data_IF_484222203413
#
_entry.id   IF_484222203413
#
_cell.length_a   1.000
_cell.length_b   1.000
_cell.length_c   1.000
_cell.angle_alpha   90.00
_cell.angle_beta   90.00
_cell.angle_gamma   90.00
#
_symmetry.space_group_name_H-M   'P 1'
#
loop_
_entity.id
_entity.type
_entity.pdbx_description
1 polymer ?
#
# COMPACT_ATOMS: atom_id res chain seq x y z
N UNK A 1 -8.98 -15.65 4.42
CA UNK A 1 -9.55 -14.21 4.53
C UNK A 1 -10.40 -13.81 3.88
N UNK A 2 -11.06 -14.93 2.87
CA UNK A 2 -12.45 -14.69 2.38
C UNK A 2 -13.30 -13.87 2.31
N UNK A 3 -13.31 -15.01 3.69
CA UNK A 3 -14.83 -14.36 4.58
C UNK A 3 -15.26 -13.04 4.87
N UNK A 4 -14.09 -12.18 5.55
CA UNK A 4 -13.92 -11.11 6.28
C UNK A 4 -14.01 -9.63 4.90
N UNK A 5 -13.81 -10.36 3.80
CA UNK A 5 -14.41 -9.11 3.20
C UNK A 5 -15.77 -8.94 2.33
N UNK A 6 -16.59 -9.61 2.45
CA UNK A 6 -18.13 -9.88 2.69
C UNK A 6 -18.93 -10.32 1.87
N UNK A 7 -17.98 -10.79 0.48
CA UNK A 7 -17.97 -11.52 -0.89
C UNK A 7 -18.85 -13.14 -0.70
N UNK A 8 -20.04 -13.63 -1.11
CA UNK A 8 -20.38 -14.50 -1.12
C UNK A 8 -19.60 -15.52 -0.93
N UNK A 9 -19.50 -16.55 -0.49
CA UNK A 9 -18.49 -17.70 -0.46
C UNK A 9 -18.41 -18.51 -1.96
N UNK A 10 -19.76 -18.36 -2.68
CA UNK A 10 -19.91 -19.14 -3.72
C UNK A 10 -18.96 -18.09 -5.03
N UNK A 11 -19.02 -16.57 -4.96
CA UNK A 11 -18.57 -15.59 -5.79
C UNK A 11 -17.09 -16.47 -6.10
N UNK A 12 -16.09 -16.20 -4.24
CA UNK A 12 -15.08 -15.94 -4.36
C UNK A 12 -14.34 -17.63 -5.05
N UNK A 13 -15.42 -18.58 -5.13
CA UNK A 13 -15.10 -19.49 -5.44
C UNK A 13 -14.85 -20.13 -7.43
N UNK A 14 -15.73 -18.75 -7.92
CA UNK A 14 -15.95 -19.81 -9.18
C UNK A 14 -15.07 -17.98 -10.09
N UNK A 15 -14.63 -17.69 -10.04
CA UNK A 15 -13.85 -16.37 -10.01
C UNK A 15 -12.03 -16.48 -9.82
N UNK A 16 -11.68 -16.95 -9.12
CA UNK A 16 -10.42 -17.55 -8.68
C UNK A 16 -10.09 -18.98 -8.72
N UNK A 17 -8.61 -19.09 -9.01
CA UNK A 17 -8.61 -20.23 -8.97
C UNK A 17 -8.04 -20.77 -7.85
N UNK A 18 -7.63 -19.85 -6.93
CA UNK A 18 -6.48 -20.50 -5.58
C UNK A 18 -6.94 -19.05 -4.84
N UNK A 19 -7.11 -19.36 -3.41
CA UNK A 19 -7.23 -17.89 -3.12
C UNK A 19 -6.00 -18.34 -1.35
N UNK A 20 -5.44 -17.46 -1.61
CA UNK A 20 -4.41 -17.33 -0.76
C UNK A 20 -4.44 -17.30 1.06
N UNK A 21 -3.90 -17.47 1.61
CA UNK A 21 -4.26 -16.88 3.26
C UNK A 21 -2.55 -16.41 3.90
N UNK A 22 -2.79 -15.73 4.71
CA UNK A 22 -2.08 -14.96 5.72
C UNK A 22 -0.54 -15.98 5.77
N UNK A 23 1.06 -16.15 5.77
CA UNK A 23 1.77 -16.43 5.67
C UNK A 23 1.59 -17.82 4.99
N UNK A 24 0.85 -17.96 4.24
CA UNK A 24 0.72 -19.62 2.85
C UNK A 24 2.18 -18.92 2.21
N UNK A 25 2.79 -19.96 1.62
CA UNK A 25 3.73 -20.41 0.78
C UNK A 25 3.38 -21.05 -0.64
N UNK A 26 3.49 -20.49 -1.86
CA UNK A 26 3.86 -20.93 -2.84
C UNK A 26 4.96 -20.82 -3.68
N UNK A 27 5.10 -21.34 -4.77
CA UNK A 27 6.24 -21.45 -5.20
C UNK A 27 5.77 -20.56 -6.86
N UNK A 28 7.16 -19.68 -7.21
CA UNK A 28 7.18 -19.70 -8.41
C UNK A 28 8.15 -20.31 -9.33
N UNK A 29 8.12 -21.19 -9.99
CA UNK A 29 9.29 -21.74 -10.62
C UNK A 29 10.15 -22.32 -9.37
N UNK A 30 11.24 -21.96 -8.78
CA UNK A 30 12.22 -22.13 -7.87
C UNK A 30 12.38 -21.09 -7.18
N UNK A 31 11.80 -20.27 -7.07
CA UNK A 31 11.36 -19.22 -5.84
C UNK A 31 10.11 -19.81 -4.97
N UNK A 32 10.30 -19.48 -3.74
CA UNK A 32 9.47 -19.59 -2.88
C UNK A 32 8.85 -18.70 -2.44
N UNK A 33 7.54 -17.74 -2.56
CA UNK A 33 6.88 -16.93 -2.13
C UNK A 33 6.01 -17.28 -1.27
N UNK A 34 5.90 -15.79 0.01
CA UNK A 34 5.39 -15.76 1.00
C UNK A 34 4.35 -15.11 1.03
N UNK A 35 2.79 -15.50 1.23
CA UNK A 35 2.01 -14.44 1.26
C UNK A 35 1.99 -13.68 2.86
N UNK A 36 1.67 -12.04 2.38
CA UNK A 36 1.63 -11.18 3.92
C UNK A 36 0.56 -10.40 3.55
N UNK A 37 -0.82 -10.91 4.40
CA UNK A 37 -2.05 -10.20 4.40
C UNK A 37 -1.53 -8.69 5.03
N UNK A 38 -1.85 -7.63 4.20
CA UNK A 38 -1.70 -6.24 4.67
C UNK A 38 -2.98 -5.53 4.26
N UNK A 39 -3.79 -5.66 5.39
CA UNK A 39 -5.25 -5.09 4.93
C UNK A 39 -5.19 -3.19 5.53
N UNK A 40 -5.97 -2.85 4.77
CA UNK A 40 -5.91 -1.41 4.89
C UNK A 40 -6.21 -0.22 3.99
N UNK A 41 -5.47 -0.52 2.95
CA UNK A 41 -6.12 0.44 1.63
C UNK A 41 -7.14 -0.25 1.18
N UNK A 42 -6.99 -1.94 1.32
CA UNK A 42 -8.33 -2.67 0.71
C UNK A 42 -8.46 -4.06 1.93
N UNK A 43 -9.52 -4.24 2.20
CA UNK A 43 -9.79 -5.38 3.50
C UNK A 43 -8.92 -6.81 2.74
N UNK A 44 -8.81 -6.83 1.50
CA UNK A 44 -8.38 -7.90 0.77
C UNK A 44 -6.71 -7.61 0.23
N UNK A 45 -6.64 -6.65 0.67
CA UNK A 45 -4.99 -6.24 0.25
C UNK A 45 -3.88 -7.10 0.67
N UNK A 46 -3.31 -7.83 -0.27
CA UNK A 46 -1.72 -8.66 -0.42
C UNK A 46 -0.61 -8.57 -0.52
N UNK A 47 0.32 -8.74 -0.03
CA UNK A 47 1.67 -8.71 -0.53
C UNK A 47 2.96 -10.04 -0.73
N UNK A 48 3.95 -10.21 -1.73
CA UNK A 48 4.72 -11.11 -1.78
C UNK A 48 6.08 -10.97 -1.02
N UNK A 49 6.29 -11.63 -0.46
CA UNK A 49 7.40 -12.12 0.51
C UNK A 49 8.51 -13.00 -0.39
N UNK A 50 9.71 -12.69 -1.12
CA UNK A 50 10.51 -13.58 -2.05
C UNK A 50 11.67 -13.18 -1.23
N UNK A 51 12.32 -14.12 -0.93
CA UNK A 51 13.92 -13.77 0.05
C UNK A 51 13.80 -12.60 0.62
N UNK A 52 14.62 -11.23 0.62
CA UNK A 52 14.78 -10.24 1.55
C UNK A 52 13.62 -9.10 0.39
N UNK A 53 13.17 -9.48 -0.72
CA UNK A 53 12.09 -8.44 -1.65
C UNK A 53 10.40 -8.87 -1.46
N UNK A 54 9.76 -7.50 -0.49
CA UNK A 54 8.46 -7.73 -0.16
C UNK A 54 7.50 -6.66 -1.98
N UNK A 55 6.93 -7.57 -2.08
CA UNK A 55 5.89 -7.06 -2.75
C UNK A 55 4.64 -6.31 -2.41
N UNK A 56 4.71 -5.10 -1.79
CA UNK A 56 3.57 -4.65 -1.13
C UNK A 56 2.52 -4.03 -1.26
N UNK A 57 2.16 -3.78 -2.44
CA UNK A 57 1.47 -2.75 -3.09
C UNK A 57 0.93 -1.61 -2.73
N UNK A 58 -0.28 -0.89 -2.39
CA UNK A 58 -0.10 0.39 -1.85
C UNK A 58 -0.15 0.59 -0.29
N UNK A 59 0.18 -0.27 0.62
CA UNK A 59 0.16 -0.61 2.22
C UNK A 59 1.46 0.31 2.55
N UNK A 60 2.38 1.08 1.74
CA UNK A 60 3.06 1.88 1.22
C UNK A 60 3.39 2.36 0.02
N UNK A 61 3.96 3.76 0.08
CA UNK A 61 4.00 4.81 -0.67
C UNK A 61 5.88 5.26 -0.38
N UNK A 62 6.05 5.83 -1.61
CA UNK A 62 7.82 6.15 -1.60
C UNK A 62 7.68 7.45 -0.44
N UNK A 63 8.68 7.60 0.37
CA UNK A 63 8.31 8.68 1.74
C UNK A 63 8.17 9.79 1.43
N UNK A 64 8.63 9.91 -0.29
CA UNK A 64 8.66 11.78 -0.47
C UNK A 64 7.17 12.20 -1.02
N UNK A 65 6.08 10.46 -0.95
CA UNK A 65 4.68 11.27 -1.20
C UNK A 65 3.58 11.13 -0.03
N UNK A 66 4.02 10.82 1.34
CA UNK A 66 3.71 11.04 2.19
C UNK A 66 3.00 9.20 2.68
N UNK A 67 1.70 9.43 3.04
CA UNK A 67 1.29 8.42 3.32
C UNK A 67 0.02 7.78 2.66
N UNK A 68 0.00 6.39 2.11
CA UNK A 68 -0.94 6.43 1.15
C UNK A 68 -2.53 6.25 1.78
N UNK A 69 -3.57 6.80 0.56
CA UNK A 69 -4.72 7.06 1.35
C UNK A 69 -5.58 5.44 1.05
N UNK A 70 -6.49 5.99 2.45
CA UNK A 70 -7.86 4.89 2.73
C UNK A 70 -9.09 5.58 2.46
N UNK A 71 -8.85 5.95 1.53
CA UNK A 71 -10.44 6.23 0.86
C UNK A 71 -11.13 5.75 -0.45
N UNK A 72 -11.12 4.48 -0.36
CA UNK A 72 -11.54 3.63 -0.33
C UNK A 72 -12.60 2.82 0.51
N UNK A 73 -13.98 2.48 0.12
CA UNK A 73 -15.11 2.10 0.75
C UNK A 73 -14.77 1.33 1.99
N UNK A 74 -13.66 -0.01 1.43
CA UNK A 74 -13.62 -1.00 2.78
C UNK A 74 -11.94 -0.68 3.07
N UNK A 75 -11.63 0.69 2.89
CA UNK A 75 -10.33 0.68 3.68
C UNK A 75 -9.98 1.07 5.11
N UNK A 76 -9.14 1.08 5.66
CA UNK A 76 -9.07 1.19 7.21
C UNK A 76 -7.84 1.77 7.82
N UNK A 77 -7.91 2.78 8.17
CA UNK A 77 -6.60 3.39 8.44
C UNK A 77 -5.82 2.76 10.07
N UNK A 78 -6.64 2.25 11.03
CA UNK A 78 -5.61 1.41 11.61
C UNK A 78 -5.50 -0.23 11.34
N UNK A 79 -6.12 -0.77 10.17
CA UNK A 79 -5.19 -1.87 9.36
C UNK A 79 -3.91 -1.48 8.83
N UNK A 80 -4.40 -0.36 7.86
CA UNK A 80 -3.14 0.44 7.43
C UNK A 80 -2.40 0.73 8.54
N UNK A 81 -2.22 0.94 9.18
CA UNK A 81 -1.14 1.48 10.31
C UNK A 81 -0.43 0.01 10.29
N UNK A 82 -1.16 -0.51 11.11
CA UNK A 82 -0.46 -2.35 11.39
C UNK A 82 0.00 -3.11 10.70
N UNK A 83 -0.51 -3.07 9.38
CA UNK A 83 0.30 -3.41 7.89
C UNK A 83 1.42 -2.75 7.87
N UNK A 84 1.28 -1.67 7.81
CA UNK A 84 2.60 -0.40 7.66
C UNK A 84 3.54 -1.13 9.05
N UNK A 85 3.48 -1.33 10.12
CA UNK A 85 4.32 -1.61 11.36
C UNK A 85 4.73 -3.22 10.94
N UNK A 86 3.81 -3.84 10.42
CA UNK A 86 4.29 -5.60 10.21
C UNK A 86 5.04 -4.95 9.12
N UNK A 87 5.90 -4.07 7.85
CA UNK A 87 6.42 -4.20 6.73
C UNK A 87 7.74 -3.66 7.29
N UNK A 88 7.20 -2.29 8.17
CA UNK A 88 8.57 -1.88 8.79
C UNK A 88 8.89 -2.82 10.19
N UNK A 89 9.19 -3.80 10.59
CA UNK A 89 9.22 -4.72 11.63
C UNK A 89 10.54 -5.57 11.06
N UNK A 90 10.31 -6.00 9.75
CA UNK A 90 11.23 -6.83 8.64
C UNK A 90 12.78 -6.18 9.15
N UNK A 91 13.32 -7.02 8.43
CA UNK A 91 15.37 -6.56 8.35
C UNK A 91 15.37 -5.49 7.59
N UNK A 92 16.32 -4.30 8.34
CA UNK A 92 16.68 -3.18 7.39
C UNK A 92 16.52 -3.44 6.11
N UNK A 93 17.62 -4.39 5.72
CA UNK A 93 17.62 -4.35 4.32
C UNK A 93 16.88 -4.79 3.13
N UNK A 94 15.13 -5.33 3.50
CA UNK A 94 14.81 -5.76 3.29
C UNK A 94 13.83 -4.56 2.14
N UNK A 95 14.01 -4.95 0.69
CA UNK A 95 13.75 -4.23 -0.03
C UNK A 95 11.73 -4.85 0.07
N UNK A 96 11.15 -3.07 -0.04
CA UNK A 96 9.72 -3.10 -0.04
C UNK A 96 9.41 -2.31 -1.62
N UNK A 97 8.84 -2.86 -2.56
CA UNK A 97 8.54 -2.99 -3.56
C UNK A 97 7.49 -1.99 -3.67
N UNK A 98 7.18 -0.53 -4.09
CA UNK A 98 6.07 -0.29 -4.31
C UNK A 98 4.86 -0.71 -5.34
N UNK A 99 3.37 -0.34 -4.70
CA UNK A 99 2.36 -0.76 -5.89
C UNK A 99 2.49 0.30 -6.99
N UNK A 100 2.95 1.85 -6.38
CA UNK A 100 3.10 2.79 -7.33
C UNK A 100 3.70 3.46 -6.87
N UNK A 101 4.25 4.69 -7.72
CA UNK A 101 5.60 5.62 -7.34
C UNK A 101 4.96 6.64 -8.88
N UNK A 102 5.04 8.27 -8.33
CA UNK A 102 5.11 8.99 -9.40
C UNK A 102 6.23 9.97 -9.21
N UNK A 103 6.58 10.94 -10.29
CA UNK A 103 7.60 11.98 -9.97
C UNK A 103 7.38 12.87 -8.95
N UNK A 104 8.03 13.20 -8.55
CA UNK A 104 7.87 14.67 -7.32
C UNK A 104 8.89 16.01 -7.98
N UNK A 105 8.54 17.34 -7.57
CA UNK A 105 9.54 18.28 -8.68
C UNK A 105 10.18 18.31 -8.27
N UNK A 106 10.91 17.16 -6.79
CA UNK A 106 12.30 17.54 -6.25
C UNK A 106 12.91 16.04 -6.98
N UNK A 107 12.57 14.98 -7.47
CA UNK A 107 12.86 13.63 -7.98
C UNK A 107 11.90 13.29 -9.57
N UNK A 108 12.72 12.98 -10.30
CA UNK A 108 12.15 13.16 -11.99
C UNK A 108 12.59 11.39 -11.96
N UNK A 109 12.60 10.75 -11.48
CA UNK A 109 12.88 9.16 -11.97
C UNK A 109 12.18 8.36 -10.65
N UNK A 110 10.82 7.69 -11.24
CA UNK A 110 10.27 6.36 -10.52
C UNK A 110 11.69 5.96 -9.76
N UNK A 111 11.25 5.31 -8.03
CA UNK A 111 11.85 4.57 -7.46
C UNK A 111 11.47 3.55 -7.00
N UNK A 112 11.38 2.28 -7.80
CA UNK A 112 10.14 1.46 -7.33
C UNK A 112 10.19 0.45 -6.16
N UNK A 113 11.38 0.64 -5.11
CA UNK A 113 11.75 -0.01 -4.29
C UNK A 113 12.35 1.14 -2.99
N UNK A 114 12.24 1.33 -2.00
CA UNK A 114 12.53 1.58 -0.54
C UNK A 114 13.18 0.69 0.68
N UNK A 115 14.72 0.16 1.03
CA UNK A 115 14.48 -0.57 2.07
C UNK A 115 13.69 -0.18 3.44
N UNK A 116 13.31 -0.83 4.16
CA UNK A 116 13.07 -1.29 5.23
C UNK A 116 14.14 -0.03 6.09
N UNK A 117 15.15 0.39 6.10
CA UNK A 117 16.00 1.34 6.94
C UNK A 117 15.15 2.76 6.03
N UNK A 118 15.28 3.05 5.17
CA UNK A 118 14.92 4.00 4.29
C UNK A 118 13.34 4.67 4.27
N UNK A 119 12.94 3.64 4.74
CA UNK A 119 11.16 3.97 5.19
C UNK A 119 11.21 4.43 6.39
N UNK A 120 11.93 3.76 7.51
CA UNK A 120 11.92 4.21 8.39
C UNK A 120 12.42 5.66 8.74
N UNK A 121 13.68 5.87 8.49
CA UNK A 121 14.29 7.10 8.25
C UNK A 121 13.47 8.53 7.94
N UNK A 122 12.79 8.00 6.68
CA UNK A 122 12.32 9.37 5.69
C UNK A 122 10.41 9.08 6.06
N UNK A 123 10.06 8.31 6.45
CA UNK A 123 8.75 7.85 6.81
C UNK A 123 8.12 7.90 8.12
N UNK A 124 8.91 7.18 8.86
CA UNK A 124 8.64 6.82 10.51
C UNK A 124 7.99 7.97 11.44
N UNK A 125 8.54 9.32 10.95
CA UNK A 125 7.84 10.99 11.63
C UNK A 125 6.44 10.91 11.20
N UNK A 126 5.74 10.58 10.18
CA UNK A 126 4.27 10.53 9.70
C UNK A 126 3.39 9.48 10.14
N UNK A 127 4.16 8.29 10.86
CA UNK A 127 3.77 7.48 11.41
C UNK A 127 3.85 7.10 12.65
N UNK A 128 4.65 7.85 13.32
CA UNK A 128 4.79 8.38 15.02
C UNK A 128 3.40 9.25 15.50
N UNK A 129 3.40 10.41 14.66
CA UNK A 129 2.46 11.28 14.52
C UNK A 129 0.74 10.63 14.58
N UNK A 130 0.49 9.26 13.84
CA UNK A 130 -0.45 8.76 13.73
C UNK A 130 -1.21 7.96 14.92
N UNK A 131 -0.70 8.05 16.06
CA UNK A 131 -1.22 7.74 17.32
C UNK A 131 -2.51 8.80 17.42
N UNK A 132 -3.42 9.65 16.80
CA UNK A 132 -4.10 10.14 16.39
C UNK A 132 -4.75 9.59 14.71
N UNK A 133 -6.44 9.09 15.60
CA UNK A 133 -7.21 8.38 14.63
C UNK A 133 -6.89 9.40 13.14
N UNK A 134 -6.54 8.80 12.16
CA UNK A 134 -6.82 9.76 10.44
C UNK A 134 -7.85 9.69 10.28
N UNK A 135 -8.39 10.90 10.44
CA UNK A 135 -9.99 11.52 10.02
C UNK A 135 -10.06 11.54 8.81
N UNK A 136 -11.31 10.33 8.21
CA UNK A 136 -11.65 10.58 7.11
C UNK A 136 -11.85 12.02 6.36
N UNK A 137 -11.45 12.06 4.94
CA UNK A 137 -11.68 13.48 4.80
C UNK A 137 -12.70 12.84 3.81
N UNK A 138 -14.05 13.22 4.02
CA UNK A 138 -15.03 13.17 3.10
C UNK A 138 -14.69 13.54 1.97
N UNK A 139 -15.27 12.91 0.87
CA UNK A 139 -14.75 13.03 -0.51
C UNK A 139 -15.53 14.23 -1.39
N UNK A 140 -16.08 14.89 -0.65
CA UNK A 140 -16.69 16.29 -1.30
C UNK A 140 -15.95 17.59 -1.91
N UNK A 141 -14.44 17.54 -1.59
CA UNK A 141 -13.74 18.52 -1.98
C UNK A 141 -12.68 18.65 -3.12
N UNK A 142 -12.63 17.32 -3.75
CA UNK A 142 -12.15 17.40 -5.44
C UNK A 142 -12.60 17.57 -6.78
N UNK A 143 -13.98 17.93 -6.40
CA UNK A 143 -14.58 18.45 -7.18
C UNK A 143 -15.29 19.73 -7.81
N UNK A 144 -14.14 20.51 -8.11
CA UNK A 144 -13.83 21.62 -8.37
C UNK A 144 -12.49 22.54 -8.94
N UNK A 145 -12.02 21.67 -10.11
CA UNK A 145 -10.68 22.69 -10.79
C UNK A 145 -10.47 22.08 -12.05
N UNK A 146 -11.74 22.93 -12.76
CA UNK A 146 -11.74 23.24 -14.39
C UNK A 146 -10.90 24.73 -14.52
N UNK A 147 -9.86 23.87 -14.81
CA UNK A 147 -8.80 25.04 -15.11
C UNK A 147 -8.65 25.01 -16.75
N UNK A 148 -9.57 25.43 -17.65
CA UNK A 148 -9.58 25.90 -19.13
C UNK A 148 -8.36 26.50 -19.22
N UNK A 149 -7.66 26.73 -20.21
CA UNK A 149 -6.57 27.37 -21.00
C UNK A 149 -6.46 28.89 -21.19
N UNK A 150 -5.47 29.41 -20.57
CA UNK A 150 -4.92 30.39 -21.82
C UNK A 150 -6.08 31.75 -22.14
N UNK A 151 -5.85 32.71 -21.54
CA UNK A 151 -4.87 34.05 -22.50
C UNK A 151 -4.81 35.03 -21.63
N UNK A 152 -3.56 36.09 -21.90
CA UNK A 152 -3.04 37.19 -21.72
C UNK A 152 -1.56 37.62 -21.58
N UNK A 153 -1.25 38.29 -22.73
CA UNK A 153 -0.04 38.55 -23.42
C UNK A 153 0.61 39.61 -22.27
N UNK A 154 1.90 40.16 -22.41
CA UNK A 154 2.22 41.12 -22.68
C UNK A 154 3.60 40.57 -24.15
#
# INVERSE_FOLDING_TARGET
>A
MSEQCGFPSDVLTCDFDELLDDDESFHVGCLQATVLHLPGHTLDHVGYMIDDNVFCGDVLVNADLGIPSCDYSSGNANELYNSTRRLLGLPNHYRLWLGHDHTTPTRQCPMPYLSVEEHKQRQCQLYDDISKPVVQVPRDQHATATQSKTVARC
#
